data_IF_596912704266
#
_entry.id   IF_596912704266
#
_cell.length_a   1.000
_cell.length_b   1.000
_cell.length_c   1.000
_cell.angle_alpha   90.00
_cell.angle_beta   90.00
_cell.angle_gamma   90.00
#
_symmetry.space_group_name_H-M   'P 1'
#
loop_
_entity.id
_entity.type
_entity.pdbx_description
1 polymer ?
#
# COMPACT_ATOMS: atom_id res chain seq x y z
N UNK A 1 9.09 3.72 -2.22
CA UNK A 1 7.97 3.58 -2.59
C UNK A 1 7.54 4.87 -3.23
N UNK A 2 7.74 5.01 -4.34
CA UNK A 2 7.28 6.35 -5.39
C UNK A 2 5.99 6.51 -5.18
N UNK A 3 4.99 6.22 -5.61
CA UNK A 3 3.51 5.74 -5.60
C UNK A 3 3.01 6.09 -4.23
N UNK A 4 2.68 6.52 -2.90
CA UNK A 4 2.26 6.75 -1.90
C UNK A 4 1.08 6.83 -1.96
N UNK A 5 0.56 7.52 -2.45
CA UNK A 5 -0.77 8.30 -2.83
C UNK A 5 -1.86 6.94 -3.44
N UNK A 6 -1.15 6.53 -4.92
CA UNK A 6 -1.81 5.29 -4.85
C UNK A 6 -1.97 4.29 -4.09
N UNK A 7 -1.31 4.23 -3.10
CA UNK A 7 -1.21 2.93 -2.32
C UNK A 7 -2.04 3.20 -1.21
N UNK A 8 -2.29 5.06 -0.89
CA UNK A 8 -3.03 4.33 0.09
C UNK A 8 -4.57 4.87 -0.24
N UNK A 9 -4.44 5.29 -1.15
CA UNK A 9 -5.91 4.82 -1.78
C UNK A 9 -6.62 3.38 -2.39
N UNK A 10 -5.59 2.58 -2.87
CA UNK A 10 -5.66 1.38 -2.72
C UNK A 10 -6.31 0.42 -1.62
N UNK A 11 -5.29 0.66 -0.08
CA UNK A 11 -5.71 0.44 0.70
C UNK A 11 -6.72 0.57 1.26
N UNK A 12 -7.46 1.67 1.26
CA UNK A 12 -8.69 2.30 1.80
C UNK A 12 -10.07 2.19 0.67
N UNK A 13 -9.73 1.80 -0.66
CA UNK A 13 -11.18 1.54 -1.24
C UNK A 13 -11.28 0.21 -1.48
N UNK A 14 -10.06 -0.76 -1.88
CA UNK A 14 -10.09 -1.55 -2.61
C UNK A 14 -10.08 -2.73 -1.35
N UNK A 15 -8.77 -2.43 -0.43
CA UNK A 15 -8.16 -3.24 0.26
C UNK A 15 -9.36 -4.03 1.41
N UNK A 16 -10.01 -4.84 1.44
CA UNK A 16 -11.02 -5.87 2.71
C UNK A 16 -10.10 -5.93 4.16
N UNK A 17 -10.66 -5.70 5.19
CA UNK A 17 -9.63 -5.86 6.62
C UNK A 17 -10.65 -6.59 7.17
N UNK A 18 -10.10 -7.28 8.23
CA UNK A 18 -9.03 -7.27 8.84
C UNK A 18 -8.06 -8.10 7.96
N UNK A 19 -6.66 -7.99 6.92
CA UNK A 19 -5.76 -8.23 6.27
C UNK A 19 -4.46 -8.37 7.09
N UNK A 20 -3.93 -9.51 6.27
CA UNK A 20 -2.04 -10.03 6.82
C UNK A 20 -1.50 -9.46 6.14
N UNK A 21 -0.13 -9.00 6.23
CA UNK A 21 0.82 -8.93 5.46
C UNK A 21 1.32 -9.59 3.96
N UNK A 22 0.96 -10.81 4.26
CA UNK A 22 1.07 -11.59 3.07
C UNK A 22 -0.03 -11.40 1.61
N UNK A 23 -1.26 -10.88 2.59
CA UNK A 23 -2.95 -10.86 1.61
C UNK A 23 -2.22 -9.25 1.29
N UNK A 24 -2.21 -8.09 1.88
CA UNK A 24 -1.72 -6.96 1.53
C UNK A 24 -0.41 -6.91 0.57
N UNK A 25 0.29 -7.90 0.85
CA UNK A 25 1.68 -7.56 -0.46
C UNK A 25 1.13 -8.34 -1.66
N UNK A 26 0.28 -9.31 -1.56
CA UNK A 26 0.08 -10.28 -2.36
C UNK A 26 -1.29 -9.05 -3.28
N UNK A 27 -2.17 -8.26 -2.94
CA UNK A 27 -3.01 -7.50 -3.44
C UNK A 27 -1.97 -6.46 -4.34
N UNK A 28 -1.02 -5.75 -2.94
CA UNK A 28 0.06 -4.84 -4.07
C UNK A 28 0.76 -5.22 -5.54
N UNK A 29 1.16 -6.76 -5.36
CA UNK A 29 1.61 -7.32 -6.26
C UNK A 29 0.81 -7.41 -7.36
N UNK A 30 -0.48 -7.36 -7.32
CA UNK A 30 -1.43 -7.49 -8.22
C UNK A 30 -1.62 -6.62 -8.89
N UNK A 31 -1.15 -5.43 -8.84
CA UNK A 31 -1.33 -3.84 -8.72
C UNK A 31 -0.13 -4.08 -10.45
N UNK A 32 -1.13 -3.41 -11.63
CA UNK A 32 -0.24 -3.44 -12.69
C UNK A 32 0.21 -1.99 -12.96
N UNK A 33 -0.29 -1.20 -11.73
CA UNK A 33 0.23 0.45 -11.82
C UNK A 33 1.04 0.68 -11.09
N UNK A 34 2.03 -0.18 -9.95
CA UNK A 34 3.19 -0.31 -9.32
C UNK A 34 4.34 -0.75 -9.64
N UNK A 35 5.02 0.26 -9.92
CA UNK A 35 6.54 -0.55 -10.18
C UNK A 35 6.83 -1.76 -9.08
N UNK A 36 8.28 -2.91 -9.84
CA UNK A 36 8.52 -4.12 -9.21
C UNK A 36 9.22 -3.37 -8.13
N UNK A 37 10.24 -2.39 -7.75
CA UNK A 37 10.36 -0.91 -6.69
C UNK A 37 9.78 -0.76 -5.39
N UNK A 38 8.29 -0.34 -6.02
CA UNK A 38 7.28 0.36 -5.04
C UNK A 38 6.73 -0.95 -4.34
N UNK A 39 6.39 -2.37 -5.08
CA UNK A 39 5.76 -3.88 -4.13
C UNK A 39 7.01 -4.12 -3.54
N UNK A 40 8.55 -4.14 -3.77
CA UNK A 40 9.48 -4.92 -3.00
C UNK A 40 9.14 -3.85 -1.76
N UNK A 41 9.46 -2.32 -2.05
CA UNK A 41 9.45 -1.78 -0.94
C UNK A 41 8.40 -1.40 -0.40
N UNK A 42 7.24 -2.05 -0.49
CA UNK A 42 5.71 -2.29 0.54
C UNK A 42 6.42 -3.69 1.02
N UNK A 43 6.71 -4.45 0.46
CA UNK A 43 6.90 -5.60 1.22
C UNK A 43 8.10 -6.04 2.03
N UNK A 44 9.01 -4.88 2.23
CA UNK A 44 10.28 -4.90 2.82
C UNK A 44 9.26 -3.82 4.10
N UNK A 45 9.43 -2.88 3.95
CA UNK A 45 8.84 -1.64 5.07
C UNK A 45 7.54 -2.50 6.11
N UNK A 46 6.73 -2.97 5.41
CA UNK A 46 5.67 -3.68 5.74
C UNK A 46 5.95 -4.55 6.78
N UNK A 47 6.09 -4.09 8.56
CA UNK A 47 6.31 -5.55 9.33
C UNK A 47 5.34 -6.53 9.49
N UNK A 48 5.69 -7.75 9.54
CA UNK A 48 4.70 -9.29 9.85
C UNK A 48 3.90 -8.63 10.87
N UNK A 49 2.58 -8.83 10.18
CA UNK A 49 1.28 -8.93 10.98
C UNK A 49 -0.31 -8.66 10.60
N UNK A 50 -1.07 -8.62 11.53
CA UNK A 50 -2.58 -8.77 10.72
C UNK A 50 -2.70 -7.36 11.07
N UNK A 51 -3.37 -6.25 9.78
CA UNK A 51 -3.82 -4.82 9.97
C UNK A 51 -5.61 -4.99 9.95
N UNK A 52 -5.59 -4.35 10.68
CA UNK A 52 -7.46 -4.13 10.80
C UNK A 52 -7.84 -2.65 9.98
N UNK A 53 -7.30 -2.24 9.31
CA UNK A 53 -8.05 -1.04 8.90
C UNK A 53 -6.54 -0.45 8.02
N UNK A 54 -6.84 0.12 6.69
CA UNK A 54 -6.01 1.08 6.16
C UNK A 54 -4.84 1.73 7.06
N UNK A 55 -5.04 2.42 8.05
CA UNK A 55 -4.93 3.44 8.23
C UNK A 55 -3.59 2.65 9.89
N UNK A 56 -3.97 1.70 9.92
CA UNK A 56 -3.02 0.89 10.33
C UNK A 56 -1.56 0.29 9.87
N UNK A 57 -1.72 -0.01 8.19
CA UNK A 57 -1.02 -0.51 7.32
C UNK A 57 0.12 0.86 7.10
N UNK A 58 -0.77 2.22 6.98
CA UNK A 58 0.10 3.06 6.77
C UNK A 58 0.74 3.91 7.71
N UNK A 59 -0.04 3.34 8.77
CA UNK A 59 1.24 3.98 10.43
C UNK A 59 2.31 3.04 10.01
N UNK A 60 1.91 1.74 10.19
CA UNK A 60 3.41 0.68 9.91
C UNK A 60 4.47 1.12 9.04
N UNK A 61 4.06 1.86 8.04
CA UNK A 61 5.08 1.78 6.81
C UNK A 61 5.43 3.92 7.03
N UNK A 62 4.69 3.92 8.10
CA UNK A 62 5.38 5.78 8.05
C UNK A 62 4.53 6.41 7.02
N UNK A 63 3.50 5.91 6.23
CA UNK A 63 2.78 6.80 4.89
C UNK A 63 2.17 8.25 5.77
N UNK A 64 2.60 9.40 5.62
CA UNK A 64 1.67 9.88 5.67
C UNK A 64 0.83 10.50 4.48
N UNK A 65 -0.74 10.68 5.02
CA UNK A 65 -1.03 11.36 3.54
C UNK A 65 -0.62 12.48 2.92
N UNK A 66 -0.25 12.68 2.45
CA UNK A 66 0.53 13.87 1.35
C UNK A 66 -0.92 14.00 0.33
N UNK A 67 -0.94 15.73 -0.04
CA UNK A 67 -1.82 15.90 -0.77
C UNK A 67 -1.67 15.05 -2.59
N UNK A 68 -2.63 14.29 -2.88
CA UNK A 68 -2.82 13.67 -3.81
C UNK A 68 -1.95 13.76 -5.02
N UNK A 69 -0.97 13.19 -5.38
CA UNK A 69 -0.10 13.67 -6.66
C UNK A 69 -0.83 12.86 -7.67
N UNK A 70 -0.73 14.06 -8.12
CA UNK A 70 -1.76 13.50 -9.87
C UNK A 70 -1.48 12.54 -10.10
N UNK A 71 -2.33 11.21 -10.35
CA UNK A 71 -2.22 9.87 -10.43
C UNK A 71 -1.83 10.10 -12.16
N UNK A 72 -0.21 9.27 -12.31
CA UNK A 72 0.50 9.70 -13.45
C UNK A 72 -0.28 8.66 -14.07
N UNK A 73 -0.74 9.90 -15.76
CA UNK A 73 -0.89 9.28 -16.40
C UNK A 73 -0.05 8.02 -17.61
N UNK A 74 -0.02 6.87 -17.82
CA UNK A 74 0.20 5.91 -18.52
C UNK A 74 0.94 6.49 -19.49
#
# INVERSE_FOLDING_TARGET
>A
MQNQAGAIAHLKTHQTYPATKVELVAACNNLSDFSDEDKKSFSEKLPEGSYNSAEDVMKALGMQEQPAQPQQPS
#
